data_IF_686786577567
#
_entry.id   IF_686786577567
#
_cell.length_a   1.000
_cell.length_b   1.000
_cell.length_c   1.000
_cell.angle_alpha   90.00
_cell.angle_beta   90.00
_cell.angle_gamma   90.00
#
_symmetry.space_group_name_H-M   'P 1'
#
loop_
_entity.id
_entity.type
_entity.pdbx_description
1 polymer ?
#
# COMPACT_ATOMS: atom_id res chain seq x y z
N UNK A 1 -13.81 -11.81 9.98
CA UNK A 1 -14.49 -10.50 11.33
C UNK A 1 -13.59 -9.51 11.02
N UNK A 2 -13.80 -8.68 11.53
CA UNK A 2 -12.74 -7.10 11.22
C UNK A 2 -11.50 -7.36 12.15
N UNK A 3 -10.34 -6.86 11.62
CA UNK A 3 -8.74 -7.00 12.47
C UNK A 3 -8.73 -6.69 13.79
N UNK A 4 -8.92 -7.04 14.67
CA UNK A 4 -8.62 -6.68 16.21
C UNK A 4 -7.57 -5.44 16.20
N UNK A 5 -7.96 -4.53 17.71
CA UNK A 5 -7.28 -3.59 17.96
C UNK A 5 -5.59 -3.47 18.14
N UNK A 6 -5.26 -4.70 18.25
CA UNK A 6 -3.72 -5.45 17.98
C UNK A 6 -3.19 -5.42 16.98
N UNK A 7 -3.94 -6.20 15.96
CA UNK A 7 -3.87 -6.41 14.50
C UNK A 7 -3.95 -4.56 13.26
N UNK A 8 -4.85 -3.74 14.16
CA UNK A 8 -5.10 -2.70 13.55
C UNK A 8 -3.35 -1.48 13.57
N UNK A 9 -3.06 -1.55 14.88
CA UNK A 9 -1.87 -0.93 15.78
C UNK A 9 -0.58 -1.40 14.88
N UNK A 10 -0.81 -2.96 14.82
CA UNK A 10 0.65 -3.40 13.98
C UNK A 10 0.68 -3.29 12.46
N UNK A 11 -0.51 -2.59 11.80
CA UNK A 11 -0.68 -2.80 10.28
C UNK A 11 0.72 -2.38 9.72
N UNK A 12 1.31 -3.08 8.87
CA UNK A 12 2.48 -2.36 7.95
C UNK A 12 2.20 -2.31 7.00
N UNK A 13 2.73 -1.35 6.12
CA UNK A 13 2.64 -0.91 4.84
C UNK A 13 4.15 -1.12 4.49
N UNK A 14 5.00 -1.55 4.88
CA UNK A 14 7.14 -1.39 4.05
C UNK A 14 7.14 -2.06 3.32
N UNK A 15 6.73 -3.52 3.35
CA UNK A 15 6.50 -4.19 2.15
C UNK A 15 6.30 -3.96 0.96
N UNK A 16 4.86 -2.78 0.96
CA UNK A 16 4.54 -2.43 -0.56
C UNK A 16 5.68 -0.90 -0.47
N UNK A 17 6.11 0.03 0.00
CA UNK A 17 7.12 0.61 0.14
C UNK A 17 8.60 -0.04 -0.36
N UNK A 18 9.11 -1.19 0.46
CA UNK A 18 9.73 -2.18 -0.31
C UNK A 18 9.77 -2.36 -1.99
N UNK A 19 8.58 -3.03 -1.69
CA UNK A 19 8.54 -3.58 -3.85
C UNK A 19 8.44 -2.44 -4.67
N UNK A 20 8.12 -1.17 -4.37
CA UNK A 20 8.11 -0.04 -5.19
C UNK A 20 8.94 0.47 -5.25
N UNK A 21 10.16 0.48 -3.95
CA UNK A 21 11.85 0.96 -4.58
C UNK A 21 12.18 -0.50 -4.85
N UNK A 22 12.01 -1.60 -5.08
CA UNK A 22 12.72 -2.25 -5.95
C UNK A 22 12.35 -2.56 -7.21
N UNK A 23 11.20 -2.31 -7.65
CA UNK A 23 10.76 -2.28 -8.83
C UNK A 23 10.94 -0.41 -9.63
N UNK A 24 11.03 0.31 -9.01
CA UNK A 24 11.94 1.15 -9.41
C UNK A 24 13.33 1.46 -9.89
N UNK A 25 13.93 0.77 -9.02
CA UNK A 25 15.59 0.64 -9.31
C UNK A 25 15.70 -0.39 -10.25
N UNK A 26 14.82 -1.76 -10.45
CA UNK A 26 15.09 -2.71 -11.39
C UNK A 26 14.39 -1.89 -12.75
N UNK A 27 13.39 -0.87 -12.61
CA UNK A 27 13.47 -0.29 -14.31
C UNK A 27 14.78 0.73 -14.22
N UNK A 28 15.37 1.11 -13.91
CA UNK A 28 16.32 2.27 -14.15
C UNK A 28 17.41 1.50 -14.53
N UNK A 29 17.59 0.24 -14.00
CA UNK A 29 18.69 -0.59 -14.25
C UNK A 29 19.01 -0.77 -15.91
N UNK A 30 17.26 -1.30 -15.89
CA UNK A 30 17.25 -2.20 -17.36
C UNK A 30 17.06 -1.20 -18.38
N UNK A 31 16.57 0.10 -18.31
CA UNK A 31 16.81 1.22 -19.08
C UNK A 31 18.44 1.89 -19.29
N UNK A 32 19.14 1.83 -18.32
CA UNK A 32 20.47 2.21 -18.08
C UNK A 32 21.43 1.05 -19.11
N UNK A 33 21.32 0.31 -18.62
CA UNK A 33 22.03 -1.25 -19.12
C UNK A 33 21.57 -1.53 -20.95
N UNK A 34 20.32 -1.24 -20.82
CA UNK A 34 20.03 -1.87 -22.87
C UNK A 34 20.76 -0.46 -23.16
N UNK A 35 20.44 1.08 -22.55
CA UNK A 35 20.82 2.14 -23.29
C UNK A 35 22.14 2.05 -23.50
N UNK A 36 22.64 1.31 -22.53
CA UNK A 36 24.76 1.75 -23.04
C UNK A 36 24.77 0.85 -23.62
N UNK A 37 24.46 -0.64 -24.06
CA UNK A 37 24.95 -1.87 -24.71
C UNK A 37 24.06 -1.48 -26.04
N UNK A 38 23.29 -0.38 -26.41
CA UNK A 38 23.07 0.66 -27.98
C UNK A 38 23.72 1.13 -28.07
N UNK A 39 24.29 1.98 -26.94
CA UNK A 39 25.35 3.37 -27.46
C UNK A 39 26.63 2.70 -27.96
N UNK A 40 26.92 1.74 -27.20
CA UNK A 40 27.97 0.83 -27.65
C UNK A 40 27.95 0.14 -28.69
N UNK A 41 27.41 -0.55 -29.18
CA UNK A 41 26.62 -1.01 -30.18
C UNK A 41 27.43 0.25 -31.63
N UNK A 42 26.89 0.93 -31.59
CA UNK A 42 27.02 2.16 -32.50
C UNK A 42 28.73 2.77 -32.01
N UNK A 43 29.15 2.78 -31.26
CA UNK A 43 30.76 2.96 -30.94
C UNK A 43 31.59 2.33 -31.48
N UNK A 44 31.50 0.82 -31.78
CA UNK A 44 32.32 -0.11 -32.34
C UNK A 44 32.66 0.60 -33.45
N UNK A 45 34.22 0.30 -33.77
CA UNK A 45 34.42 0.24 -35.76
C UNK A 45 34.24 -1.42 -36.13
N UNK A 46 33.09 -1.90 -36.02
CA UNK A 46 32.59 -2.99 -36.47
C UNK A 46 31.93 -2.93 -37.83
N UNK A 47 32.48 -3.14 -38.64
CA UNK A 47 32.15 -2.85 -40.18
C UNK A 47 31.32 -4.24 -40.92
N UNK A 48 30.60 -4.28 -41.63
CA UNK A 48 29.84 -5.51 -41.92
C UNK A 48 28.84 -5.68 -41.45
N UNK A 49 28.46 -7.31 -41.91
CA UNK A 49 26.97 -7.58 -41.46
C UNK A 49 26.82 -7.79 -40.34
N UNK A 50 27.87 -8.54 -39.70
CA UNK A 50 27.79 -8.90 -38.29
C UNK A 50 27.46 -7.28 -37.34
N UNK A 51 28.41 -6.49 -37.28
CA UNK A 51 28.21 -4.98 -36.62
C UNK A 51 26.62 -4.33 -37.01
N UNK A 52 26.00 -4.55 -38.28
CA UNK A 52 24.79 -4.23 -38.73
C UNK A 52 23.74 -4.87 -37.84
N UNK A 53 23.77 -6.38 -37.86
CA UNK A 53 23.29 -7.17 -37.32
C UNK A 53 22.91 -6.88 -35.59
N UNK A 54 24.03 -6.61 -34.84
CA UNK A 54 24.20 -6.17 -33.45
C UNK A 54 23.37 -4.71 -33.64
N UNK A 55 23.34 -3.67 -34.27
CA UNK A 55 23.01 -2.52 -34.27
C UNK A 55 21.54 -2.27 -34.27
N UNK A 56 21.19 -3.22 -35.18
CA UNK A 56 19.67 -3.81 -35.15
C UNK A 56 19.03 -4.45 -34.11
N UNK A 57 19.71 -5.02 -33.40
CA UNK A 57 19.19 -6.20 -32.82
C UNK A 57 18.68 -5.02 -31.16
N UNK A 58 19.93 -4.30 -31.04
CA UNK A 58 20.37 -3.35 -29.46
C UNK A 58 19.00 -2.39 -30.05
N UNK A 59 19.10 -1.60 -31.23
CA UNK A 59 17.80 -0.74 -31.76
C UNK A 59 16.48 -1.65 -31.33
N UNK A 60 16.36 -2.71 -31.52
CA UNK A 60 15.05 -3.11 -31.50
C UNK A 60 14.63 -3.84 -30.18
N UNK A 61 15.59 -4.01 -29.15
CA UNK A 61 15.50 -4.47 -27.62
C UNK A 61 15.04 -3.33 -26.89
N UNK A 62 15.91 -2.14 -26.77
CA UNK A 62 16.03 -1.21 -26.00
C UNK A 62 14.04 -0.55 -25.86
N UNK A 63 13.09 -0.43 -27.15
CA UNK A 63 12.18 0.05 -26.62
C UNK A 63 11.11 -0.77 -26.08
N UNK A 64 11.68 -1.96 -26.60
CA UNK A 64 10.59 -3.36 -25.63
C UNK A 64 11.03 -3.57 -23.89
N UNK A 65 12.39 -2.88 -23.84
CA UNK A 65 12.62 -3.51 -22.28
C UNK A 65 12.40 -1.81 -21.58
N UNK A 66 12.33 -0.74 -22.27
CA UNK A 66 11.21 0.43 -21.93
C UNK A 66 9.87 0.41 -21.75
N UNK A 67 9.12 -0.08 -22.36
CA UNK A 67 7.69 -0.85 -22.03
C UNK A 67 7.82 -1.77 -21.04
N UNK A 68 8.79 -2.68 -20.54
CA UNK A 68 8.78 -3.26 -19.41
C UNK A 68 9.41 -2.11 -18.04
N UNK A 69 10.34 -1.63 -18.50
CA UNK A 69 10.42 -0.72 -17.53
C UNK A 69 9.32 0.09 -17.03
N UNK A 70 8.76 0.63 -17.86
CA UNK A 70 7.20 1.56 -17.61
C UNK A 70 6.38 0.81 -16.81
N UNK A 71 6.04 -0.98 -17.32
CA UNK A 71 4.87 -1.68 -16.28
C UNK A 71 5.64 -1.50 -14.69
N UNK A 72 7.38 -1.74 -14.51
CA UNK A 72 7.63 -1.49 -13.00
C UNK A 72 7.34 -0.40 -12.35
N UNK A 73 7.64 0.69 -13.54
CA UNK A 73 7.09 2.27 -12.63
C UNK A 73 5.55 2.14 -12.08
N UNK A 74 4.68 1.55 -12.92
CA UNK A 74 3.32 1.56 -12.86
C UNK A 74 3.36 0.94 -11.76
N UNK A 75 3.88 -0.15 -11.78
CA UNK A 75 3.43 -1.28 -10.19
C UNK A 75 3.58 -0.48 -9.10
N UNK A 76 4.85 0.24 -8.82
CA UNK A 76 5.89 0.91 -8.17
C UNK A 76 4.54 2.50 -8.02
N UNK A 77 4.14 2.16 -8.69
CA UNK A 77 3.10 3.59 -8.42
C UNK A 77 2.05 3.06 -7.25
N UNK A 78 1.25 2.04 -8.28
CA UNK A 78 0.00 1.21 -7.51
C UNK A 78 0.91 0.88 -6.20
N UNK A 79 1.98 0.85 -5.15
CA UNK A 79 2.48 -0.03 -4.08
C UNK A 79 2.61 1.62 -3.72
N UNK A 80 2.96 2.61 -3.64
CA UNK A 80 3.36 3.62 -2.96
C UNK A 80 1.94 4.29 -2.70
N UNK A 81 0.76 4.49 -3.63
CA UNK A 81 -0.67 4.89 -3.73
C UNK A 81 -0.99 3.83 -2.23
N UNK A 82 -1.38 2.52 -3.14
CA UNK A 82 -1.61 1.48 -1.65
C UNK A 82 -1.33 1.76 -0.84
N UNK A 83 -0.15 1.98 -0.20
CA UNK A 83 0.50 2.28 0.84
C UNK A 83 0.00 3.54 1.73
N UNK A 84 -0.24 4.28 1.12
CA UNK A 84 -0.50 5.56 1.48
C UNK A 84 -1.68 5.94 2.21
N UNK A 85 -2.99 4.98 0.80
CA UNK A 85 -4.41 4.99 1.16
C UNK A 85 -4.71 3.83 2.49
N UNK A 86 -3.59 2.70 2.54
CA UNK A 86 -3.85 1.82 3.91
C UNK A 86 -3.65 2.47 5.05
N UNK A 87 -2.48 3.24 4.87
CA UNK A 87 -1.93 4.03 6.37
C UNK A 87 -2.78 5.07 6.57
N UNK A 88 -3.33 5.81 5.73
CA UNK A 88 -4.59 6.57 5.89
C UNK A 88 -5.54 6.37 6.38
N UNK A 89 -6.24 5.08 6.21
CA UNK A 89 -7.23 4.54 6.62
C UNK A 89 -6.87 3.50 8.03
N UNK A 90 -5.66 3.14 8.43
CA UNK A 90 -5.42 3.01 9.77
C UNK A 90 -4.88 4.09 10.86
N UNK A 91 -4.77 4.91 10.26
CA UNK A 91 -4.84 6.34 11.40
C UNK A 91 -6.07 6.88 11.60
N UNK A 92 -6.69 6.70 10.79
CA UNK A 92 -8.58 6.91 10.88
C UNK A 92 -9.38 5.68 12.06
N UNK A 93 -8.35 4.92 11.74
CA UNK A 93 -9.66 3.90 12.99
C UNK A 93 -8.53 4.40 14.62
N UNK A 94 -7.71 4.43 14.09
CA UNK A 94 -6.44 4.97 15.69
C UNK A 94 -6.62 6.17 15.74
N UNK A 95 -7.75 7.05 15.46
CA UNK A 95 -8.17 8.40 15.80
C UNK A 95 -9.26 8.09 16.44
N UNK A 96 -10.39 6.93 15.62
CA UNK A 96 -11.49 6.64 16.82
C UNK A 96 -11.86 6.01 18.21
N UNK A 97 -10.50 5.45 18.16
CA UNK A 97 -9.89 4.50 19.29
C UNK A 97 -9.84 5.58 20.09
N UNK A 98 -8.83 6.40 19.60
CA UNK A 98 -8.03 7.76 20.83
C UNK A 98 -9.23 8.59 21.53
N UNK A 99 -10.29 9.05 20.69
CA UNK A 99 -11.59 9.77 20.73
C UNK A 99 -12.57 8.91 21.49
N UNK A 100 -12.60 7.83 21.74
CA UNK A 100 -13.01 6.89 22.90
C UNK A 100 -12.54 7.07 24.16
N UNK A 101 -10.81 6.76 24.08
CA UNK A 101 -10.35 7.04 25.34
C UNK A 101 -10.58 8.05 25.72
N UNK A 102 -10.21 9.00 25.62
CA UNK A 102 -10.52 10.77 25.67
C UNK A 102 -11.67 11.10 26.25
N UNK A 103 -12.90 10.60 25.60
CA UNK A 103 -14.00 10.47 26.39
C UNK A 103 -14.72 9.89 27.45
N UNK A 104 -13.43 8.78 28.21
CA UNK A 104 -13.44 8.20 29.41
C UNK A 104 -13.92 6.62 28.93
N UNK A 105 -13.70 6.18 27.68
CA UNK A 105 -13.53 4.70 27.30
C UNK A 105 -12.58 3.91 27.50
N UNK A 106 -12.92 2.51 27.25
CA UNK A 106 -11.91 1.67 26.69
C UNK A 106 -12.48 0.39 25.89
N UNK A 107 -11.05 0.76 24.95
CA UNK A 107 -11.53 -0.17 23.62
C UNK A 107 -10.75 -1.27 23.71
N UNK A 108 -11.46 -2.24 23.52
CA UNK A 108 -11.34 -3.74 23.61
C UNK A 108 -10.50 -4.28 22.47
N UNK A 109 -9.85 -5.66 22.55
CA UNK A 109 -9.48 -6.71 20.80
C UNK A 109 -10.28 -6.60 19.94
N UNK A 110 -11.56 -6.87 20.36
CA UNK A 110 -13.23 -7.20 19.62
C UNK A 110 -13.05 -5.77 19.24
N UNK A 111 -12.64 -4.80 18.93
CA UNK A 111 -13.24 -3.22 19.19
C UNK A 111 -14.44 -2.82 19.74
N UNK A 112 -14.93 -3.61 20.73
CA UNK A 112 -15.88 -3.28 21.83
C UNK A 112 -15.27 -1.91 22.36
N UNK A 113 -16.13 -0.74 22.80
CA UNK A 113 -16.03 -0.12 24.02
C UNK A 113 -16.89 -0.16 24.98
N UNK A 114 -16.20 -0.03 26.33
CA UNK A 114 -16.48 -0.18 27.44
C UNK A 114 -16.22 1.05 27.93
N UNK A 115 -17.45 1.52 29.16
CA UNK A 115 -17.10 2.33 29.97
C UNK A 115 -16.39 2.19 31.60
N UNK A 116 -15.10 3.53 31.52
CA UNK A 116 -14.72 3.09 33.05
C UNK A 116 -15.19 3.37 34.17
N UNK A 117 -15.91 4.16 33.79
CA UNK A 117 -16.62 5.45 35.10
C UNK A 117 -17.54 4.81 36.11
N UNK A 118 -17.67 4.92 37.36
CA UNK A 118 -18.22 3.56 38.40
C UNK A 118 -18.84 4.84 39.32
N UNK A 119 -20.34 4.12 39.60
CA UNK A 119 -21.22 5.41 40.82
C UNK A 119 -22.08 6.42 40.12
N UNK A 120 -22.23 6.16 38.42
CA UNK A 120 -23.34 6.43 38.13
C UNK A 120 -24.71 6.54 38.47
N UNK A 121 -25.96 7.27 38.23
CA UNK A 121 -27.38 6.82 37.97
C UNK A 121 -27.71 6.40 36.74
N UNK A 122 -28.71 5.14 36.96
CA UNK A 122 -29.31 4.64 35.88
C UNK A 122 -29.30 5.46 34.56
N UNK A 123 -30.08 6.54 34.92
CA UNK A 123 -29.72 7.45 33.38
C UNK A 123 -28.80 8.27 32.77
N UNK A 124 -27.96 7.52 33.62
CA UNK A 124 -26.53 8.24 33.40
C UNK A 124 -26.08 7.08 32.82
N UNK A 125 -25.83 5.80 33.28
CA UNK A 125 -25.03 4.40 32.72
C UNK A 125 -25.75 4.18 31.42
N UNK A 126 -27.54 4.92 31.15
CA UNK A 126 -28.13 4.27 29.85
C UNK A 126 -26.95 5.52 29.00
N UNK A 127 -27.33 6.07 29.36
CA UNK A 127 -26.57 7.09 28.51
C UNK A 127 -25.34 7.30 28.07
N UNK A 128 -24.58 6.66 28.71
CA UNK A 128 -22.90 6.27 28.83
C UNK A 128 -22.87 5.40 27.69
N UNK A 129 -23.74 3.92 28.17
CA UNK A 129 -23.91 2.56 27.33
C UNK A 129 -24.79 3.27 25.75
N UNK A 130 -25.34 4.14 25.55
CA UNK A 130 -25.52 4.77 24.21
C UNK A 130 -24.17 5.10 23.82
N UNK A 131 -24.16 5.80 24.02
CA UNK A 131 -22.14 6.62 23.68
C UNK A 131 -21.53 5.90 23.81
N UNK A 132 -21.03 4.65 24.75
CA UNK A 132 -20.17 3.39 24.15
C UNK A 132 -20.38 2.62 22.71
N UNK A 133 -21.94 2.27 22.60
CA UNK A 133 -22.40 1.82 21.71
C UNK A 133 -22.11 2.58 20.32
N UNK A 134 -22.36 3.76 20.24
CA UNK A 134 -21.80 4.74 18.96
C UNK A 134 -20.17 4.73 18.53
N UNK A 135 -19.90 4.57 19.81
CA UNK A 135 -17.97 4.95 19.55
C UNK A 135 -17.46 3.41 18.78
N UNK A 136 -17.99 2.46 19.36
CA UNK A 136 -18.27 0.85 19.01
C UNK A 136 -18.50 0.65 17.33
N UNK A 137 -19.70 1.39 17.35
CA UNK A 137 -19.94 1.10 15.84
C UNK A 137 -19.30 2.13 14.56
N UNK A 138 -18.78 3.38 15.26
CA UNK A 138 -18.13 4.54 14.17
C UNK A 138 -16.66 3.66 14.15
N UNK A 139 -16.04 2.73 15.16
CA UNK A 139 -14.44 2.14 15.35
C UNK A 139 -14.47 0.98 14.27
N UNK A 140 -15.31 0.18 14.01
CA UNK A 140 -16.36 -1.35 13.54
C UNK A 140 -16.21 -0.56 12.09
N UNK A 141 -16.91 0.48 11.72
CA UNK A 141 -16.99 0.71 10.19
C UNK A 141 -15.94 1.22 9.78
N UNK A 142 -14.57 1.65 10.16
CA UNK A 142 -13.67 2.62 10.14
C UNK A 142 -12.65 1.30 9.66
N UNK A 143 -13.05 -0.26 10.60
CA UNK A 143 -11.95 -1.15 10.63
C UNK A 143 -12.36 -1.84 9.16
N UNK A 144 -13.32 -1.70 9.33
CA UNK A 144 -14.00 -2.39 8.11
C UNK A 144 -13.69 -1.97 6.38
N UNK A 145 -13.15 -0.41 6.54
CA UNK A 145 -12.98 0.28 5.33
C UNK A 145 -11.55 0.31 5.32
N UNK A 146 -10.37 0.31 6.16
CA UNK A 146 -9.31 -0.31 6.41
C UNK A 146 -8.87 -1.96 5.53
N UNK A 147 -9.97 -2.74 6.18
CA UNK A 147 -10.19 -3.98 5.80
C UNK A 147 -9.75 -3.81 4.14
N UNK A 148 -11.27 -2.89 3.69
CA UNK A 148 -11.28 -2.58 2.16
C UNK A 148 -10.85 -2.25 1.30
N UNK A 149 -9.80 -1.59 1.89
CA UNK A 149 -8.63 -0.50 1.12
C UNK A 149 -7.47 -1.65 0.87
N UNK A 150 -7.10 -2.78 1.91
CA UNK A 150 -6.36 -3.57 1.73
C UNK A 150 -6.39 -4.73 0.52
N UNK A 151 -7.79 -5.03 0.63
CA UNK A 151 -8.30 -6.04 -0.19
C UNK A 151 -8.43 -5.28 -1.81
N UNK A 152 -8.88 -4.33 -1.92
CA UNK A 152 -8.47 -3.38 -3.36
C UNK A 152 -7.45 -3.24 -3.93
N UNK A 153 -5.99 -2.64 -2.94
CA UNK A 153 -4.65 -2.69 -2.70
C UNK A 153 -4.25 -4.33 -3.36
N UNK A 154 -4.33 -5.11 -2.78
CA UNK A 154 -4.37 -6.26 -3.34
C UNK A 154 -4.82 -7.12 -4.69
N UNK A 155 -5.87 -6.79 -5.06
CA UNK A 155 -6.33 -6.97 -6.42
C UNK A 155 -5.71 -5.91 -7.34
N UNK A 156 -5.37 -4.58 -7.44
CA UNK A 156 -4.80 -4.20 -8.42
C UNK A 156 -3.03 -4.25 -8.44
N UNK A 157 -2.51 -5.00 -7.53
CA UNK A 157 -1.29 -5.57 -7.70
C UNK A 157 -1.69 -6.90 -8.63
N UNK A 158 -2.80 -7.59 -8.49
CA UNK A 158 -2.71 -9.05 -8.99
C UNK A 158 -2.79 -8.76 -10.63
N UNK A 159 -3.72 -7.66 -10.58
CA UNK A 159 -3.69 -6.96 -12.48
C UNK A 159 -2.40 -6.18 -13.18
N UNK A 160 -1.67 -5.88 -12.15
CA UNK A 160 -0.52 -5.36 -12.62
C UNK A 160 0.69 -6.72 -12.99
N UNK A 161 1.03 -7.45 -12.69
CA UNK A 161 1.65 -8.65 -12.66
C UNK A 161 1.24 -9.43 -13.73
N UNK A 162 0.17 -9.30 -14.38
CA UNK A 162 -0.69 -10.36 -15.09
C UNK A 162 -0.77 -9.82 -16.62
N UNK A 163 -0.05 -8.94 -17.57
CA UNK A 163 0.23 -8.29 -18.47
C UNK A 163 1.93 -8.06 -18.69
#
# INVERSE_FOLDING_TARGET
>A
MPATLSQIRAWSTEHLIDAAGYWTQTADHWEDVFLQMRNQSYAIAWNGAGGNALRVRTGADLPIVTAKADQLRQAAAVARNGASDISAAQRRVLYAVEDAQNAGFTVGEDLSVTDTRVGTTAAEQAARQAQAQAFAGDIRLRAEQLDGVEVKVAGQRTGTTAQ
#
